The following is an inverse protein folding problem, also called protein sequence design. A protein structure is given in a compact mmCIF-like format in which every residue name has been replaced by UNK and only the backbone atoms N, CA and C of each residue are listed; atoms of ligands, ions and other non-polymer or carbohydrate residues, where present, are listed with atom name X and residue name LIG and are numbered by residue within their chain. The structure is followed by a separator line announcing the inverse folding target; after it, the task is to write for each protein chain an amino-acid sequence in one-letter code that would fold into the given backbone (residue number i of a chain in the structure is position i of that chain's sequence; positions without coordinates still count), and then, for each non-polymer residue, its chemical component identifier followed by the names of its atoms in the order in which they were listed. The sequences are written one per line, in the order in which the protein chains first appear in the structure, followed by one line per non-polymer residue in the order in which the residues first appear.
data_IF_057763455265
#
_entry.id   IF_057763455265
#
_cell.length_a   1.000
_cell.length_b   1.000
_cell.length_c   1.000
_cell.angle_alpha   90.00
_cell.angle_beta   90.00
_cell.angle_gamma   90.00
#
_symmetry.space_group_name_H-M   'P 1'
#
loop_
_entity.id
_entity.type
_entity.pdbx_description
1 polymer ?
#
# COMPACT_ATOMS: atom_id res chain seq x y z
N UNK A 1 -32.29 26.81 13.67
CA UNK A 1 -30.90 26.53 13.37
C UNK A 1 -30.61 26.29 11.87
N UNK A 2 -29.99 27.33 11.63
CA UNK A 2 -29.81 27.21 10.27
C UNK A 2 -28.12 27.07 10.56
N UNK A 3 -27.71 26.01 9.20
CA UNK A 3 -26.16 25.54 9.29
C UNK A 3 -25.71 26.23 8.18
N UNK A 4 -24.77 27.24 8.93
CA UNK A 4 -23.85 28.04 7.46
C UNK A 4 -22.77 26.98 6.79
N UNK A 5 -23.32 27.36 5.58
CA UNK A 5 -21.75 26.67 4.38
C UNK A 5 -20.90 27.66 4.69
N UNK A 6 -19.39 27.65 5.01
CA UNK A 6 -18.57 28.95 4.82
C UNK A 6 -17.91 28.27 3.33
N UNK A 7 -17.67 28.11 2.02
CA UNK A 7 -17.25 28.23 1.22
C UNK A 7 -15.42 28.55 1.59
N UNK A 8 -14.40 27.81 1.59
CA UNK A 8 -13.53 28.38 1.67
C UNK A 8 -13.03 28.83 0.37
N UNK A 9 -12.77 29.72 -0.33
CA UNK A 9 -11.74 30.11 -1.64
C UNK A 9 -10.27 29.53 -1.70
N UNK A 10 -10.26 28.90 -2.62
CA UNK A 10 -8.51 28.64 -3.02
C UNK A 10 -7.95 29.88 -3.51
N UNK A 11 -6.61 29.75 -2.98
CA UNK A 11 -6.30 31.18 -3.10
C UNK A 11 -5.11 30.26 -4.10
N UNK A 12 -5.46 30.24 -5.27
CA UNK A 12 -3.99 30.48 -6.39
C UNK A 12 -2.50 30.90 -6.39
N UNK A 13 -1.79 30.64 -5.28
CA UNK A 13 -0.33 31.03 -5.09
C UNK A 13 0.50 29.97 -5.38
N UNK A 14 0.51 29.71 -6.55
CA UNK A 14 1.61 28.39 -6.39
C UNK A 14 2.86 29.26 -6.94
N UNK A 15 3.66 29.27 -6.08
CA UNK A 15 5.24 29.57 -6.62
C UNK A 15 5.92 28.89 -7.21
N UNK A 16 6.16 27.87 -8.33
CA UNK A 16 7.32 27.41 -9.14
C UNK A 16 8.36 27.63 -8.45
N UNK A 17 9.05 26.35 -7.74
CA UNK A 17 10.50 26.09 -7.28
C UNK A 17 10.66 25.33 -8.13
N UNK A 18 11.47 25.96 -9.09
CA UNK A 18 12.85 25.05 -9.49
C UNK A 18 13.35 24.47 -8.92
N UNK A 19 13.72 23.39 -8.82
CA UNK A 19 14.55 22.19 -8.45
C UNK A 19 15.46 22.33 -9.41
N UNK A 20 17.07 22.76 -8.91
CA UNK A 20 18.15 22.26 -9.54
C UNK A 20 18.32 21.04 -10.62
N UNK A 21 17.66 21.24 -11.59
CA UNK A 21 18.27 19.70 -12.74
C UNK A 21 19.62 19.38 -13.00
N UNK A 22 19.87 17.84 -12.81
CA UNK A 22 21.28 18.06 -13.10
C UNK A 22 22.35 17.78 -12.29
N UNK A 23 22.19 17.04 -10.75
CA UNK A 23 23.35 16.34 -10.19
C UNK A 23 22.81 15.00 -10.98
N UNK A 24 23.91 14.63 -11.16
CA UNK A 24 23.80 13.06 -11.79
C UNK A 24 23.30 11.97 -11.15
N UNK A 25 21.98 11.51 -11.72
CA UNK A 25 21.32 10.35 -11.09
C UNK A 25 22.14 9.31 -10.62
N UNK A 26 23.09 9.15 -10.02
CA UNK A 26 23.47 7.63 -9.81
C UNK A 26 22.91 6.77 -9.80
N UNK A 27 22.71 5.76 -9.94
CA UNK A 27 21.12 4.85 -10.56
C UNK A 27 20.83 4.29 -9.26
N UNK A 28 19.50 3.99 -9.10
CA UNK A 28 19.68 4.40 -7.36
C UNK A 28 19.18 2.59 -6.99
N UNK A 29 20.68 2.31 -6.24
CA UNK A 29 20.86 0.89 -6.18
C UNK A 29 19.78 0.17 -5.40
N UNK A 30 19.96 -1.03 -5.87
CA UNK A 30 19.23 -1.76 -4.64
C UNK A 30 19.72 -1.64 -3.63
N UNK A 31 18.88 -1.50 -2.05
CA UNK A 31 19.80 -1.51 -1.27
C UNK A 31 19.94 -2.86 -0.53
N UNK A 32 20.84 -3.06 0.08
CA UNK A 32 21.03 -3.83 1.35
C UNK A 32 20.45 -4.36 1.89
N UNK A 33 20.17 -5.36 2.66
CA UNK A 33 19.09 -5.30 4.16
C UNK A 33 19.65 -5.00 5.47
N UNK A 34 21.01 -4.37 4.83
CA UNK A 34 21.67 -3.94 6.38
C UNK A 34 21.45 -2.66 6.22
N UNK A 35 21.93 -2.05 5.00
CA UNK A 35 21.06 -0.65 4.52
C UNK A 35 19.95 0.30 4.93
N UNK A 36 19.24 -1.19 4.53
CA UNK A 36 17.47 -0.77 4.19
C UNK A 36 17.34 -1.12 6.41
N UNK A 37 18.02 -1.42 7.12
CA UNK A 37 17.51 -1.75 8.25
C UNK A 37 17.93 -0.47 8.59
N UNK A 38 19.20 0.40 8.69
CA UNK A 38 19.88 1.55 8.85
C UNK A 38 18.57 2.77 8.47
N UNK A 39 18.24 2.87 7.22
CA UNK A 39 17.20 3.74 6.75
C UNK A 39 15.98 3.91 7.47
N UNK A 40 15.55 2.65 7.76
CA UNK A 40 14.40 2.01 8.91
C UNK A 40 14.56 2.74 10.51
N UNK A 41 15.70 3.03 10.72
CA UNK A 41 16.30 3.73 12.08
C UNK A 41 16.09 5.42 11.87
N UNK A 42 16.79 5.98 10.95
CA UNK A 42 17.00 6.57 10.75
C UNK A 42 15.02 8.01 10.13
N UNK A 43 14.37 6.80 9.60
CA UNK A 43 13.10 7.09 9.55
C UNK A 43 12.47 7.52 11.28
N UNK A 44 13.13 6.18 12.24
CA UNK A 44 12.36 6.11 13.43
C UNK A 44 12.83 7.54 13.97
N UNK A 45 13.95 7.63 13.85
CA UNK A 45 14.87 9.08 14.38
C UNK A 45 14.44 10.46 14.42
N UNK A 46 14.00 10.58 12.98
CA UNK A 46 13.54 11.63 11.96
C UNK A 46 11.70 11.88 12.20
N UNK A 47 11.38 10.92 13.00
CA UNK A 47 9.64 10.86 13.23
C UNK A 47 9.87 11.99 14.37
N UNK A 48 8.49 13.04 13.89
CA UNK A 48 8.11 13.78 14.70
C UNK A 48 6.47 13.52 15.66
N UNK A 49 6.46 12.98 16.69
CA UNK A 49 5.29 12.73 17.32
C UNK A 49 4.34 13.81 17.54
N UNK A 50 2.93 13.74 17.10
CA UNK A 50 1.96 14.51 17.25
C UNK A 50 1.72 15.24 15.91
N UNK A 51 2.82 15.03 14.62
CA UNK A 51 2.39 15.59 13.88
C UNK A 51 1.27 14.69 12.52
N UNK A 52 0.70 14.90 12.13
CA UNK A 52 0.25 13.68 10.76
C UNK A 52 0.89 14.09 10.02
N UNK A 53 1.68 12.94 9.99
CA UNK A 53 2.81 12.00 8.47
C UNK A 53 1.90 10.72 7.85
N UNK A 54 2.26 11.15 6.58
CA UNK A 54 1.59 9.82 5.29
C UNK A 54 2.88 8.71 5.23
N UNK A 55 2.58 7.89 5.54
CA UNK A 55 3.25 6.57 5.52
C UNK A 55 2.52 5.65 3.81
N UNK A 56 3.86 5.39 3.65
CA UNK A 56 3.37 4.15 2.77
C UNK A 56 4.22 2.91 2.14
N UNK A 57 3.96 1.40 2.31
CA UNK A 57 4.56 0.59 2.16
C UNK A 57 3.91 -0.41 1.27
N UNK A 58 5.10 -0.67 0.23
CA UNK A 58 4.19 -1.17 -1.27
C UNK A 58 5.30 -2.50 -1.22
N UNK A 59 4.34 -3.63 -1.35
CA UNK A 59 5.32 -5.21 -1.41
C UNK A 59 4.73 -5.74 -2.83
N UNK A 60 5.95 -6.22 -3.16
CA UNK A 60 5.58 -7.20 -4.17
C UNK A 60 6.50 -8.33 -3.97
N UNK A 61 5.50 -9.52 -3.17
CA UNK A 61 6.19 -10.70 -2.57
C UNK A 61 6.64 -11.69 -3.93
N UNK A 62 6.30 -11.37 -4.93
CA UNK A 62 6.72 -12.35 -6.25
C UNK A 62 8.16 -11.89 -6.42
N UNK A 63 8.55 -13.34 -6.86
CA UNK A 63 10.15 -13.25 -7.64
C UNK A 63 10.65 -13.31 -8.58
N UNK A 64 9.35 -13.34 -9.84
CA UNK A 64 9.33 -13.61 -10.98
C UNK A 64 8.90 -12.94 -12.05
N UNK A 65 7.56 -11.86 -11.55
CA UNK A 65 6.99 -11.52 -12.12
C UNK A 65 6.96 -9.91 -12.59
N UNK A 66 6.69 -9.47 -13.67
CA UNK A 66 6.99 -7.85 -14.39
C UNK A 66 5.74 -7.49 -13.96
N UNK A 67 4.70 -8.36 -13.81
CA UNK A 67 3.33 -7.54 -13.60
C UNK A 67 2.95 -7.32 -12.17
N UNK A 68 3.63 -7.98 -11.16
CA UNK A 68 3.77 -7.02 -9.75
C UNK A 68 4.48 -6.33 -9.66
N UNK A 69 5.91 -5.92 -9.85
CA UNK A 69 6.52 -4.99 -10.19
C UNK A 69 6.00 -3.89 -10.84
N UNK A 70 5.28 -3.70 -12.01
CA UNK A 70 4.59 -2.81 -12.50
C UNK A 70 3.37 -2.19 -11.53
N UNK A 71 2.77 -3.67 -10.81
CA UNK A 71 1.88 -2.34 -9.92
C UNK A 71 2.40 -1.61 -8.74
N UNK A 72 3.88 -2.08 -8.59
CA UNK A 72 4.25 -1.34 -7.71
C UNK A 72 4.82 0.28 -8.23
N UNK A 73 5.19 0.15 -9.22
CA UNK A 73 5.01 1.44 -10.22
C UNK A 73 4.36 2.38 -10.34
N UNK A 74 2.97 1.84 -10.48
CA UNK A 74 2.03 2.52 -10.47
C UNK A 74 1.47 3.07 -9.44
N UNK A 75 1.45 1.95 -8.26
CA UNK A 75 1.27 2.74 -6.49
C UNK A 75 1.85 3.86 -6.44
N UNK A 76 3.39 3.36 -6.62
CA UNK A 76 4.38 4.70 -6.21
C UNK A 76 4.08 6.00 -6.74
N UNK A 77 3.83 5.86 -8.28
CA UNK A 77 3.17 7.01 -8.73
C UNK A 77 1.97 7.69 -8.30
N UNK A 78 1.38 6.70 -7.88
CA UNK A 78 0.04 7.38 -7.44
C UNK A 78 0.32 8.44 -6.05
N UNK A 79 1.10 7.32 -5.34
CA UNK A 79 1.05 7.97 -3.92
C UNK A 79 1.81 9.82 -4.36
N UNK A 80 2.91 9.44 -4.90
CA UNK A 80 3.63 10.83 -5.58
C UNK A 80 2.68 11.81 -5.84
N UNK A 81 2.00 11.55 -6.57
CA UNK A 81 0.74 12.12 -7.13
C UNK A 81 -0.41 12.58 -5.84
N UNK A 82 -0.78 11.89 -5.19
CA UNK A 82 -0.75 12.38 -3.62
C UNK A 82 -0.41 12.71 -2.34
N UNK A 83 0.99 13.77 -2.93
CA UNK A 83 1.84 14.05 -2.05
C UNK A 83 2.67 13.46 -1.05
N UNK A 84 2.28 11.87 -1.03
CA UNK A 84 3.55 11.55 -0.38
C UNK A 84 4.81 11.66 -0.42
N UNK A 85 6.02 11.88 0.58
CA UNK A 85 7.54 11.82 0.30
C UNK A 85 7.95 11.21 -0.59
N UNK A 86 9.08 10.60 -0.77
CA UNK A 86 10.02 9.86 -1.03
C UNK A 86 10.50 9.34 -0.02
N UNK A 87 10.94 9.96 1.32
CA UNK A 87 11.41 9.40 2.42
C UNK A 87 10.73 8.58 3.62
N UNK A 88 8.82 8.77 2.69
CA UNK A 88 7.98 8.18 3.24
C UNK A 88 7.55 6.90 3.10
N UNK A 89 8.10 7.08 1.79
CA UNK A 89 7.88 5.08 1.00
C UNK A 89 8.43 4.15 0.98
N UNK A 90 8.33 3.14 1.58
CA UNK A 90 9.16 1.97 1.55
C UNK A 90 8.71 1.12 0.34
N UNK A 91 9.67 0.94 0.18
CA UNK A 91 9.45 -0.53 -1.13
C UNK A 91 10.46 -1.45 -1.30
N UNK A 92 9.21 -2.54 -0.67
CA UNK A 92 9.93 -4.07 -0.98
C UNK A 92 9.58 -4.73 -2.53
N UNK A 93 10.75 -4.67 -3.50
CA UNK A 93 10.67 -5.67 -4.37
C UNK A 93 11.27 -6.77 -4.86
N UNK A 94 11.24 -7.75 -5.47
CA UNK A 94 12.08 -8.42 -5.59
C UNK A 94 12.68 -8.09 -6.91
N UNK A 95 14.27 -7.59 -6.66
CA UNK A 95 14.72 -7.05 -8.14
C UNK A 95 15.11 -8.35 -8.92
N UNK A 96 14.77 -9.13 -9.97
CA UNK A 96 15.62 -10.17 -10.99
C UNK A 96 16.97 -9.06 -11.13
N UNK A 97 17.77 -8.95 -10.64
CA UNK A 97 19.28 -8.37 -10.79
C UNK A 97 19.67 -8.59 -12.52
N UNK A 98 19.03 -9.51 -13.65
CA UNK A 98 18.75 -9.29 -14.51
C UNK A 98 17.77 -8.16 -15.57
N UNK A 99 16.88 -8.08 -14.82
CA UNK A 99 16.08 -7.04 -15.11
C UNK A 99 16.22 -5.37 -14.91
N UNK A 100 17.65 -5.63 -14.03
CA UNK A 100 17.60 -4.51 -13.55
C UNK A 100 18.09 -2.79 -14.06
N UNK A 101 18.22 -3.12 -15.64
CA UNK A 101 19.34 -2.39 -16.39
C UNK A 101 17.49 -1.58 -16.73
N UNK A 102 16.56 -1.31 -16.56
CA UNK A 102 15.64 -0.38 -16.63
C UNK A 102 15.76 1.02 -16.44
N UNK A 103 15.97 2.04 -17.05
CA UNK A 103 16.57 3.37 -16.40
C UNK A 103 15.38 3.99 -15.77
N UNK A 104 13.79 3.39 -16.20
CA UNK A 104 13.21 3.99 -15.47
C UNK A 104 12.39 4.26 -14.36
N UNK A 105 13.17 3.11 -12.90
CA UNK A 105 13.28 3.30 -11.43
C UNK A 105 13.36 4.55 -10.92
N UNK A 106 12.31 5.29 -10.52
CA UNK A 106 12.99 6.26 -10.05
C UNK A 106 13.10 6.59 -7.95
N UNK A 107 13.03 5.49 -7.50
CA UNK A 107 12.70 4.90 -6.46
C UNK A 107 14.16 3.83 -5.68
N UNK A 108 14.54 3.97 -4.37
CA UNK A 108 15.25 3.04 -3.62
C UNK A 108 14.43 1.55 -3.36
N UNK A 109 14.39 0.60 -3.58
CA UNK A 109 13.92 -0.79 -2.80
C UNK A 109 14.98 -1.17 -2.49
N UNK A 110 14.59 -2.38 -1.05
CA UNK A 110 15.07 -3.09 -1.01
C UNK A 110 14.19 -4.71 -1.56
N UNK A 111 15.16 -5.98 -1.38
CA UNK A 111 14.72 -7.02 -1.24
C UNK A 111 13.17 -7.45 -0.41
N UNK A 112 11.89 -8.00 -1.43
CA UNK A 112 10.95 -8.54 -0.75
C UNK A 112 10.67 -9.58 -0.33
N UNK A 113 11.20 -9.87 1.14
CA UNK A 113 11.40 -11.16 1.32
C UNK A 113 10.17 -11.15 2.87
N UNK A 114 10.44 -12.31 3.53
CA UNK A 114 9.49 -12.29 4.95
C UNK A 114 9.71 -11.54 6.14
N UNK A 115 11.22 -11.88 6.17
CA UNK A 115 11.56 -10.72 7.52
C UNK A 115 11.86 -9.84 7.40
N UNK A 116 11.95 -9.26 6.02
CA UNK A 116 11.73 -7.61 5.47
C UNK A 116 10.73 -7.15 5.53
N UNK A 117 9.63 -7.82 5.47
CA UNK A 117 8.24 -6.96 5.20
C UNK A 117 7.96 -7.07 7.05
N UNK A 118 8.54 -8.25 7.89
CA UNK A 118 8.02 -8.27 9.01
C UNK A 118 8.86 -7.25 9.70
N UNK A 119 10.17 -6.62 9.55
CA UNK A 119 11.13 -5.93 9.77
C UNK A 119 10.37 -4.98 9.79
N UNK A 120 10.15 -4.46 8.80
CA UNK A 120 9.51 -3.27 8.04
C UNK A 120 7.92 -2.83 9.05
N UNK A 121 7.17 -3.52 9.31
CA UNK A 121 5.70 -3.32 10.14
C UNK A 121 6.22 -3.22 11.77
N UNK A 122 7.31 -3.82 12.08
CA UNK A 122 8.02 -3.87 13.04
C UNK A 122 8.77 -2.60 13.65
N UNK A 123 9.24 -1.73 12.56
CA UNK A 123 9.67 -0.24 12.72
C UNK A 123 8.90 0.29 12.62
N UNK A 124 7.57 0.19 11.90
CA UNK A 124 7.07 1.08 11.74
C UNK A 124 5.79 1.14 12.81
N UNK A 125 5.62 0.47 13.52
CA UNK A 125 4.80 0.24 15.10
C UNK A 125 5.65 1.32 16.20
N UNK A 126 7.13 1.46 15.89
CA UNK A 126 7.99 2.55 16.30
C UNK A 126 8.15 3.64 16.02
N UNK A 127 7.48 4.12 14.45
CA UNK A 127 7.58 5.33 13.49
C UNK A 127 6.30 5.84 13.61
N UNK A 128 5.27 5.78 13.41
CA UNK A 128 3.85 5.42 13.45
C UNK A 128 3.13 6.09 14.76
N UNK A 129 2.41 6.98 14.27
CA UNK A 129 1.76 7.27 15.51
C UNK A 129 0.46 7.61 15.47
N UNK A 130 -0.68 8.32 15.87
CA UNK A 130 -2.31 8.27 16.41
C UNK A 130 -2.59 9.25 15.18
N UNK A 131 -2.01 10.37 15.12
CA UNK A 131 -1.93 10.98 14.09
C UNK A 131 -1.47 10.77 12.36
N UNK A 132 -0.80 9.74 12.38
CA UNK A 132 -0.16 9.40 10.98
C UNK A 132 -1.42 8.80 10.12
N UNK A 133 -1.42 8.49 9.33
CA UNK A 133 -2.35 8.14 7.70
C UNK A 133 -1.00 6.79 7.54
N UNK A 134 -0.96 5.39 7.75
CA UNK A 134 -0.52 4.20 7.48
C UNK A 134 -0.98 3.24 5.59
N UNK A 135 -0.52 3.48 5.03
CA UNK A 135 -1.07 2.86 3.78
C UNK A 135 -0.09 1.55 3.59
N UNK A 136 -0.45 0.51 3.26
CA UNK A 136 0.09 -1.24 3.32
C UNK A 136 -0.68 -1.34 1.62
N UNK A 137 0.26 -1.94 0.65
CA UNK A 137 0.25 -2.20 -0.36
C UNK A 137 0.87 -3.37 -1.00
N UNK A 138 0.00 -5.03 -0.74
CA UNK A 138 0.50 -5.79 -1.00
C UNK A 138 0.39 -6.61 -2.40
N UNK A 139 1.05 -6.82 -3.27
CA UNK A 139 0.71 -7.65 -4.56
C UNK A 139 1.65 -9.07 -4.83
N UNK A 140 1.25 -9.91 -5.26
CA UNK A 140 2.23 -11.29 -5.75
C UNK A 140 1.15 -12.37 -5.39
N UNK A 141 1.86 -13.46 -4.75
CA UNK A 141 0.89 -15.01 -4.93
C UNK A 141 0.00 -14.50 -3.74
N UNK A 142 -1.11 -14.93 -3.83
CA UNK A 142 -1.84 -15.55 -2.62
C UNK A 142 -1.99 -17.31 -2.79
N UNK A 143 -1.62 -17.88 -1.58
CA UNK A 143 -2.03 -19.62 -1.10
C UNK A 143 -2.68 -19.84 -0.26
N UNK A 144 -3.07 -21.03 -0.38
CA UNK A 144 -3.49 -21.94 0.81
C UNK A 144 -2.80 -22.77 1.04
N UNK A 145 -1.91 -22.81 2.73
CA UNK A 145 -1.34 -23.46 3.17
C UNK A 145 -1.89 -23.87 4.52
N UNK A 146 -2.13 -25.44 4.51
CA UNK A 146 -2.11 -25.66 6.11
C UNK A 146 -4.06 -25.35 6.29
N UNK A 147 -4.89 -24.86 5.36
CA UNK A 147 -5.78 -24.62 5.22
C UNK A 147 -6.20 -22.77 5.64
N UNK A 148 -5.11 -21.90 6.33
CA UNK A 148 -4.74 -20.23 6.09
C UNK A 148 -4.25 -19.90 4.77
N UNK A 149 -4.84 -18.70 4.46
CA UNK A 149 -4.98 -17.70 3.57
C UNK A 149 -3.16 -17.04 3.47
N UNK A 150 -2.32 -17.23 3.01
CA UNK A 150 -1.24 -16.82 2.97
C UNK A 150 -0.60 -15.57 1.39
N UNK A 151 0.39 -14.79 2.08
CA UNK A 151 1.14 -14.32 0.60
C UNK A 151 2.33 -14.62 0.99
N UNK A 152 2.49 -14.86 -0.51
CA UNK A 152 3.80 -15.90 -0.72
C UNK A 152 4.93 -15.08 -0.84
N UNK A 153 5.74 -14.69 -0.10
CA UNK A 153 7.24 -14.20 -0.34
C UNK A 153 8.01 -15.50 -1.19
N UNK A 154 9.17 -15.28 -1.57
CA UNK A 154 10.54 -16.09 -2.16
C UNK A 154 10.89 -17.48 -1.06
N UNK A 155 11.00 -16.82 0.24
CA UNK A 155 11.74 -17.90 1.04
C UNK A 155 10.56 -18.37 2.18
N UNK A 156 9.36 -17.88 2.37
CA UNK A 156 8.41 -18.12 3.52
C UNK A 156 7.16 -18.08 2.36
N UNK A 157 5.96 -17.78 3.92
CA UNK A 157 4.55 -17.16 3.70
C UNK A 157 4.83 -16.75 4.85
N UNK A 158 3.86 -15.40 4.25
CA UNK A 158 2.77 -14.65 5.72
C UNK A 158 1.16 -15.44 5.64
N UNK A 159 0.77 -15.81 6.76
CA UNK A 159 -0.36 -15.94 6.75
C UNK A 159 -1.26 -14.36 7.27
N UNK A 160 -2.74 -14.56 6.94
CA UNK A 160 -3.48 -13.42 7.23
C UNK A 160 -3.83 -12.97 8.54
N UNK A 161 -3.68 -13.89 9.63
CA UNK A 161 -3.67 -13.46 10.99
C UNK A 161 -2.18 -12.92 11.30
N UNK A 162 -1.00 -13.73 10.74
CA UNK A 162 0.57 -13.37 11.08
C UNK A 162 0.07 -11.54 11.28
N UNK A 163 -0.29 -11.65 9.95
CA UNK A 163 -0.18 -10.15 9.06
C UNK A 163 -0.98 -8.91 10.18
N UNK A 164 -2.03 -9.69 10.65
CA UNK A 164 -3.07 -8.38 10.99
C UNK A 164 -2.70 -7.97 12.67
N UNK A 165 -1.85 -9.51 13.36
CA UNK A 165 -1.51 -9.38 14.40
C UNK A 165 -0.02 -8.12 14.38
N UNK A 166 0.69 -7.80 13.06
CA UNK A 166 1.74 -7.07 12.62
C UNK A 166 1.13 -5.39 12.42
N UNK A 167 -0.45 -5.64 11.64
CA UNK A 167 -0.94 -4.27 11.62
C UNK A 167 -1.32 -3.83 13.38
N UNK A 168 -1.53 -4.45 13.90
CA UNK A 168 -2.18 -4.19 14.99
C UNK A 168 -1.51 -3.58 16.47
N UNK A 169 0.03 -4.35 15.73
CA UNK A 169 0.78 -3.03 16.59
C UNK A 169 1.16 -1.47 16.56
N UNK A 170 0.94 -1.41 15.26
CA UNK A 170 0.98 -0.08 14.65
C UNK A 170 -0.34 0.70 15.33
N UNK A 171 -0.19 1.96 15.57
CA UNK A 171 -0.98 2.93 16.61
C UNK A 171 -1.24 3.77 15.44
N UNK A 172 -1.53 4.11 14.32
CA UNK A 172 -1.39 4.70 13.13
C UNK A 172 -3.12 5.47 13.57
N UNK A 173 -3.26 6.53 12.97
CA UNK A 173 -5.12 7.35 13.06
C UNK A 173 -5.37 5.94 12.02
N UNK A 174 -5.21 5.85 10.67
CA UNK A 174 -5.93 5.11 9.97
C UNK A 174 -4.75 4.15 9.19
N UNK A 175 -4.94 2.71 8.80
CA UNK A 175 -4.37 2.28 8.52
C UNK A 175 -5.13 1.29 7.13
N UNK A 176 -4.48 1.92 6.04
CA UNK A 176 -5.25 1.49 4.61
C UNK A 176 -4.33 0.01 4.57
N UNK A 177 -5.37 -0.97 4.14
CA UNK A 177 -4.42 -2.69 3.96
C UNK A 177 -5.11 -2.67 2.42
N UNK A 178 -4.26 -2.38 1.36
CA UNK A 178 -4.67 -3.33 0.48
C UNK A 178 -4.12 -4.63 -0.25
N UNK A 179 -4.71 -5.27 -0.41
CA UNK A 179 -3.90 -7.12 -0.95
C UNK A 179 -5.04 -7.31 -2.42
N UNK A 180 -3.63 -6.92 -2.97
CA UNK A 180 -3.69 -7.47 -4.84
C UNK A 180 -3.48 -9.17 -5.20
N UNK A 181 -3.98 -10.15 -4.42
CA UNK A 181 -3.72 -11.34 -5.00
C UNK A 181 -4.54 -11.97 -4.84
N UNK A 182 -4.84 -13.23 -5.31
CA UNK A 182 -5.29 -14.63 -5.14
C UNK A 182 -5.56 -15.16 -3.64
N UNK A 183 -7.08 -15.01 -3.43
CA UNK A 183 -7.40 -15.38 -1.87
C UNK A 183 -7.32 -14.08 -0.94
N UNK A 184 -7.32 -13.43 -1.34
CA UNK A 184 -7.11 -11.34 -0.77
C UNK A 184 -8.02 -11.76 0.01
N UNK A 185 -9.32 -12.34 0.01
CA UNK A 185 -10.45 -11.27 0.40
C UNK A 185 -10.47 -12.24 2.15
N UNK A 186 -9.17 -13.57 2.30
CA UNK A 186 -8.93 -14.48 3.70
C UNK A 186 -7.85 -13.00 4.96
N UNK A 187 -7.37 -11.89 4.27
CA UNK A 187 -6.64 -11.23 4.96
C UNK A 187 -7.46 -9.94 5.19
N UNK A 188 -8.44 -9.79 4.68
CA UNK A 188 -10.03 -9.24 4.88
C UNK A 188 -10.78 -9.41 6.36
N UNK A 189 -11.12 -11.14 6.03
CA UNK A 189 -11.41 -11.31 7.03
C UNK A 189 -10.45 -11.76 8.47
N UNK A 190 -9.33 -11.61 8.40
CA UNK A 190 -8.85 -11.64 9.70
C UNK A 190 -8.92 -9.73 9.88
N UNK A 191 -8.88 -9.26 9.59
CA UNK A 191 -8.98 -8.01 9.48
C UNK A 191 -10.28 -7.36 10.41
N UNK A 192 -11.26 -8.18 10.04
CA UNK A 192 -12.65 -7.55 10.28
C UNK A 192 -13.00 -7.34 11.99
N UNK A 193 -12.40 -8.32 12.56
CA UNK A 193 -12.00 -8.61 13.60
C UNK A 193 -11.24 -7.68 14.99
N UNK A 194 -10.40 -7.28 14.15
CA UNK A 194 -9.32 -6.13 14.06
C UNK A 194 -10.02 -5.29 15.15
N UNK A 195 -9.26 -4.53 16.64
CA UNK A 195 -9.71 -3.05 17.21
C UNK A 195 -8.62 -2.20 16.78
N UNK A 196 -7.51 -2.61 15.64
CA UNK A 196 -6.69 -1.27 15.21
C UNK A 196 -8.05 -0.78 14.53
N UNK A 197 -7.21 0.72 14.35
CA UNK A 197 -8.21 1.05 12.74
C UNK A 197 -7.88 0.69 11.52
N UNK A 198 -8.20 -0.29 10.63
CA UNK A 198 -8.09 -0.84 9.23
C UNK A 198 -9.01 -0.77 8.40
N UNK A 199 -8.63 -0.39 7.64
CA UNK A 199 -9.54 -0.44 6.15
C UNK A 199 -8.74 -1.35 5.35
N UNK A 200 -9.17 -2.38 4.89
CA UNK A 200 -8.89 -3.46 4.27
C UNK A 200 -9.75 -3.63 3.40
N UNK A 201 -8.80 -3.49 2.01
CA UNK A 201 -9.42 -3.87 0.66
C UNK A 201 -8.85 -4.81 -0.11
N UNK A 202 -9.80 -5.69 -1.01
CA UNK A 202 -9.62 -6.40 -1.50
C UNK A 202 -10.28 -7.02 -2.54
N UNK A 203 -9.24 -7.76 -3.92
CA UNK A 203 -9.49 -7.64 -4.98
C UNK A 203 -10.44 -8.73 -5.45
N UNK A 204 -10.47 -9.92 -4.93
CA UNK A 204 -11.62 -11.33 -4.67
C UNK A 204 -11.64 -11.76 -3.35
N UNK A 205 -12.40 -12.62 -3.44
CA UNK A 205 -12.55 -13.50 -1.97
C UNK A 205 -11.48 -14.42 -1.56
N UNK A 206 -12.01 -15.27 -0.08
CA UNK A 206 -10.92 -15.97 0.44
C UNK A 206 -10.63 -17.32 -0.48
N UNK A 207 -11.69 -17.58 -1.20
CA UNK A 207 -12.15 -18.96 -2.25
C UNK A 207 -11.47 -19.05 -3.48
N UNK A 208 -11.07 -17.92 -3.89
CA UNK A 208 -11.02 -17.94 -5.63
C UNK A 208 -9.55 -17.48 -5.67
N UNK A 209 -8.66 -18.30 -6.41
CA UNK A 209 -8.12 -17.16 -7.37
C UNK A 209 -8.42 -16.11 -8.36
N UNK A 210 -7.69 -15.03 -8.52
CA UNK A 210 -7.88 -14.49 -9.55
C UNK A 210 -6.60 -13.28 -10.46
N UNK A 211 -7.34 -12.75 -11.09
CA UNK A 211 -6.07 -11.19 -11.81
C UNK A 211 -6.04 -10.61 -11.41
N UNK A 212 -4.87 -9.96 -10.24
CA UNK A 212 -5.20 -9.27 -9.99
C UNK A 212 -4.40 -7.55 -10.43
N UNK A 213 -3.91 -7.90 -11.90
CA UNK A 213 -3.62 -6.41 -13.06
C UNK A 213 -4.74 -5.75 -12.88
N UNK A 214 -5.85 -6.06 -12.95
CA UNK A 214 -7.23 -5.66 -13.82
C UNK A 214 -7.53 -4.77 -12.89
N UNK A 215 -7.55 -5.24 -11.76
CA UNK A 215 -8.10 -4.29 -10.30
C UNK A 215 -7.09 -3.10 -10.28
N UNK A 216 -5.99 -3.72 -10.02
CA UNK A 216 -4.81 -3.02 -9.71
C UNK A 216 -4.42 -1.98 -10.48
N UNK A 217 -4.74 -1.35 -11.71
CA UNK A 217 -4.51 -0.79 -12.58
C UNK A 217 -4.98 0.27 -12.81
N UNK A 218 -6.79 -0.09 -12.62
CA UNK A 218 -7.28 0.78 -12.53
C UNK A 218 -7.79 1.41 -11.47
N UNK A 219 -7.01 0.75 -9.67
CA UNK A 219 -7.43 1.45 -8.55
C UNK A 219 -6.11 2.34 -8.72
N UNK A 220 -5.31 2.07 -8.74
CA UNK A 220 -4.18 3.23 -8.63
C UNK A 220 -4.06 4.27 -9.74
N UNK A 221 -4.76 3.84 -10.77
CA UNK A 221 -5.15 5.17 -12.07
C UNK A 221 -6.53 6.05 -11.05
N UNK A 222 -7.36 5.42 -10.43
CA UNK A 222 -8.19 6.40 -9.94
C UNK A 222 -7.66 6.72 -8.58
N UNK A 223 -7.11 6.74 -7.79
CA UNK A 223 -6.11 7.01 -6.42
C UNK A 223 -4.90 8.13 -7.05
N UNK A 224 -4.55 8.14 -8.01
CA UNK A 224 -3.70 9.32 -8.28
C UNK A 224 -4.71 10.61 -8.55
N UNK A 225 -6.01 10.56 -8.69
CA UNK A 225 -6.56 11.79 -8.63
C UNK A 225 -7.15 12.17 -7.64
N UNK A 226 -6.57 11.94 -6.52
CA UNK A 226 -7.49 12.21 -5.22
C UNK A 226 -6.14 13.16 -4.38
N UNK A 227 -7.02 14.15 -3.71
CA UNK A 227 -6.08 14.73 -2.93
C UNK A 227 -6.13 13.99 -1.68
N UNK A 228 -4.79 13.57 -1.13
CA UNK A 228 -5.02 13.20 0.38
C UNK A 228 -4.55 14.56 1.36
N UNK A 229 -5.24 15.15 1.16
CA UNK A 229 -4.57 16.52 2.36
C UNK A 229 -4.78 16.34 4.12
N UNK A 230 -5.91 15.96 3.62
CA UNK A 230 -6.89 14.83 4.63
C UNK A 230 -6.95 13.87 5.13
N UNK A 231 -7.07 13.34 6.52
CA UNK A 231 -8.05 11.30 6.47
C UNK A 231 -9.12 11.67 6.21
N UNK A 232 -9.93 12.46 6.56
CA UNK A 232 -11.36 13.02 6.16
C UNK A 232 -12.07 12.62 4.34
N UNK A 233 -10.98 13.19 3.81
CA UNK A 233 -11.68 12.90 2.06
C UNK A 233 -11.30 11.47 1.71
N UNK A 234 -10.09 11.54 2.79
CA UNK A 234 -9.52 9.70 2.27
C UNK A 234 -10.65 8.38 1.87
N UNK A 235 -11.30 8.36 3.12
CA UNK A 235 -12.58 6.94 3.06
C UNK A 235 -13.40 7.00 2.01
N UNK A 236 -14.18 8.46 1.92
CA UNK A 236 -15.06 8.61 0.67
C UNK A 236 -14.51 8.22 -0.46
N UNK A 237 -13.62 8.94 -0.63
CA UNK A 237 -12.64 8.32 -2.15
C UNK A 237 -12.40 7.20 -2.49
N UNK A 238 -11.85 6.35 -1.39
CA UNK A 238 -11.65 4.69 -1.26
C UNK A 238 -12.63 4.35 -1.30
N UNK A 239 -13.68 3.98 -1.30
CA UNK A 239 -14.94 3.25 -1.38
C UNK A 239 -15.64 3.77 -3.01
N UNK A 240 -15.14 4.91 -3.69
CA UNK A 240 -15.62 5.32 -5.22
C UNK A 240 -14.08 4.67 -5.94
N UNK A 241 -12.99 4.70 -5.28
CA UNK A 241 -11.82 4.19 -6.16
C UNK A 241 -12.03 2.66 -6.43
N UNK A 242 -12.71 1.81 -5.35
CA UNK A 242 -12.75 0.95 -5.05
C UNK A 242 -13.86 0.18 -6.02
N UNK A 243 -14.59 0.69 -5.93
CA UNK A 243 -16.04 0.78 -7.16
C UNK A 243 -15.48 0.71 -8.81
N UNK A 244 -14.82 1.84 -9.03
CA UNK A 244 -14.28 2.05 -10.44
C UNK A 244 -13.33 0.85 -10.59
N UNK A 245 -11.90 0.51 -9.63
CA UNK A 245 -11.81 -0.65 -9.76
C UNK A 245 -12.51 -2.14 -10.21
N UNK A 246 -13.28 -2.14 -9.47
CA UNK A 246 -14.50 -3.53 -9.27
C UNK A 246 -14.99 -3.78 -10.53
N UNK A 247 -15.63 -2.22 -10.95
CA UNK A 247 -16.63 -2.57 -12.10
C UNK A 247 -15.53 -2.74 -13.39
N UNK A 248 -14.20 -2.54 -13.58
CA UNK A 248 -13.37 -2.81 -14.52
C UNK A 248 -12.85 -4.48 -14.48
N UNK A 249 -12.57 -4.65 -13.03
CA UNK A 249 -11.99 -6.29 -12.54
C UNK A 249 -13.15 -7.04 -13.22
N UNK A 250 -14.40 -6.82 -12.61
CA UNK A 250 -15.73 -7.67 -13.39
C UNK A 250 -15.89 -8.03 -15.12
N UNK A 251 -15.69 -6.62 -15.95
CA UNK A 251 -15.70 -6.58 -16.61
C UNK A 251 -15.14 -7.24 -17.14
N UNK A 252 -13.35 -7.48 -17.17
CA UNK A 252 -12.17 -8.19 -17.78
C UNK A 252 -12.54 -9.76 -17.58
N UNK A 253 -13.22 -10.10 -16.34
CA UNK A 253 -13.55 -11.43 -15.75
C UNK A 253 -15.07 -12.15 -16.20
N UNK A 254 -15.64 -11.24 -17.14
CA UNK A 254 -17.11 -11.59 -16.93
C UNK A 254 -17.49 -12.96 -17.16
N UNK A 255 -16.57 -14.09 -17.68
CA UNK A 255 -16.54 -15.04 -17.41
C UNK A 255 -16.36 -16.20 -16.66
N UNK A 256 -15.36 -15.59 -15.71
CA UNK A 256 -15.72 -16.39 -13.88
C UNK A 256 -15.72 -14.97 -13.03
N UNK A 257 -17.03 -14.66 -12.58
CA UNK A 257 -17.54 -13.61 -12.07
C UNK A 257 -17.44 -13.92 -10.80
N UNK A 258 -16.93 -15.62 -9.79
CA UNK A 258 -16.69 -15.56 -9.07
C UNK A 258 -15.24 -15.00 -8.37
N UNK A 259 -14.16 -14.52 -9.29
CA UNK A 259 -13.35 -14.69 -9.54
C UNK A 259 -12.77 -12.85 -8.99
N UNK A 260 -14.04 -12.13 -8.83
CA UNK A 260 -13.88 -10.78 -8.92
C UNK A 260 -15.34 -10.23 -7.65
N UNK A 261 -15.01 -11.36 -6.73
CA UNK A 261 -15.86 -10.89 -5.54
C UNK A 261 -14.83 -9.95 -4.44
N UNK A 262 -13.83 -9.21 -4.87
CA UNK A 262 -13.63 -8.27 -3.45
C UNK A 262 -14.56 -7.18 -2.68
N UNK A 263 -13.88 -7.41 -1.56
CA UNK A 263 -14.29 -5.77 -0.42
C UNK A 263 -13.75 -5.05 -0.05
N UNK A 264 -14.23 -3.62 0.29
CA UNK A 264 -13.74 -3.49 1.36
C UNK A 264 -14.31 -3.85 3.04
N UNK A 265 -13.83 -3.47 4.11
CA UNK A 265 -14.03 -3.90 4.78
C UNK A 265 -13.47 -3.20 6.27
N UNK A 266 -14.12 -2.65 7.05
CA UNK A 266 -13.48 -2.13 8.10
C UNK A 266 -13.63 -2.95 9.65
N UNK A 267 -12.29 -2.76 10.16
CA UNK A 267 -12.11 -3.12 11.26
C UNK A 267 -13.07 -3.01 12.68
N UNK A 268 -13.44 -3.48 13.59
CA UNK A 268 -14.20 -3.14 14.49
C UNK A 268 -13.66 -1.78 15.32
N UNK A 269 -12.25 -2.07 15.47
CA UNK A 269 -11.78 -0.50 16.17
C UNK A 269 -11.92 0.71 15.07
N UNK A 270 -12.60 0.70 14.65
CA UNK A 270 -13.21 2.00 13.32
C UNK A 270 -14.63 2.59 14.13
N UNK A 271 -14.72 1.99 15.34
CA UNK A 271 -16.21 2.60 15.78
C UNK A 271 -17.17 3.05 14.78
N UNK A 272 -17.36 2.22 13.61
CA UNK A 272 -18.75 2.79 12.77
C UNK A 272 -20.14 1.47 13.59
#
# INVERSE_FOLDING_TARGET
MGMLLVCWSIGSGGNPLSEPDSMGKEPRSLQTPERFRENLKQMETASVRGKENKYAVLVNADKNNRLHGTNISKAYKAFKAAGFSDSDIIILNHLNPRSDMSPDRPYPTTTSNHEMFKDTLTALSRIVDYNDLLFVYCTGHGKRVGGAITLAFRDQTMSAMEYCQLLEKISALTIVSVMDQCYSGGFSSAIENSYAPIISITDTDEKHATYCQHFAEQFWSSFSRIDCSSTGTLTNSLEAIFSEALIVHKDKLKQTPARTRGKITYSKGMGW
#
